data_IF_551285308105
#
_entry.id   IF_551285308105
#
_cell.length_a   1.000
_cell.length_b   1.000
_cell.length_c   1.000
_cell.angle_alpha   90.00
_cell.angle_beta   90.00
_cell.angle_gamma   90.00
#
_symmetry.space_group_name_H-M   'P 1'
#
loop_
_entity.id
_entity.type
_entity.pdbx_description
1 polymer ?
#
# COMPACT_ATOMS: atom_id res chain seq x y z
N UNK A 1 7.09 4.00 -2.78
CA UNK A 1 6.66 3.52 -1.44
C UNK A 1 6.82 1.92 -1.47
N UNK A 2 7.39 0.98 -0.50
CA UNK A 2 7.45 0.20 -0.26
C UNK A 2 6.20 -0.27 1.15
N UNK A 3 5.67 -0.77 0.78
CA UNK A 3 4.55 -1.43 2.05
C UNK A 3 4.73 -2.87 2.43
N UNK A 4 4.52 -3.63 3.59
CA UNK A 4 4.85 -4.87 3.75
C UNK A 4 3.11 -5.06 4.42
N UNK A 5 2.74 -5.45 3.39
CA UNK A 5 0.78 -5.76 3.58
C UNK A 5 0.52 -7.12 4.25
N UNK A 6 1.54 -8.21 3.63
CA UNK A 6 1.39 -9.46 4.28
C UNK A 6 1.72 -9.38 5.97
N UNK A 7 2.92 -9.03 6.40
CA UNK A 7 3.24 -8.76 7.80
C UNK A 7 2.69 -8.29 8.57
N UNK A 8 1.98 -6.94 7.95
CA UNK A 8 1.19 -6.36 8.44
C UNK A 8 0.15 -6.63 9.08
N UNK A 9 -0.68 -7.49 8.02
CA UNK A 9 -2.16 -8.54 8.14
C UNK A 9 -2.16 -9.43 9.34
N UNK A 10 -0.71 -10.06 8.70
CA UNK A 10 -0.36 -11.29 9.71
C UNK A 10 0.10 -10.70 10.90
N UNK A 11 0.62 -9.63 11.61
CA UNK A 11 0.93 -9.12 12.90
C UNK A 11 -0.64 -9.10 13.57
N UNK A 12 -1.75 -8.86 12.65
CA UNK A 12 -2.93 -8.43 13.09
C UNK A 12 -3.87 -9.94 13.39
N UNK A 13 -3.44 -10.91 13.13
CA UNK A 13 -3.61 -12.36 13.17
C UNK A 13 -4.70 -12.63 12.16
N UNK A 14 -5.02 -11.66 10.92
CA UNK A 14 -5.54 -12.39 9.64
C UNK A 14 -4.75 -13.63 8.90
N UNK A 15 -5.48 -14.61 8.69
CA UNK A 15 -4.83 -15.87 8.00
C UNK A 15 -4.96 -15.36 6.90
N UNK A 16 -4.36 -15.53 6.04
CA UNK A 16 -3.82 -15.66 4.53
C UNK A 16 -3.19 -16.92 3.97
N UNK A 17 -3.63 -16.82 2.80
CA UNK A 17 -2.79 -18.21 1.66
C UNK A 17 -1.29 -17.64 1.44
N UNK A 18 -1.07 -18.84 1.24
CA UNK A 18 0.76 -19.39 1.38
C UNK A 18 0.76 -19.44 -0.23
N UNK A 19 0.97 -18.27 -1.00
CA UNK A 19 1.81 -16.96 -0.62
C UNK A 19 0.64 -16.13 -0.63
N UNK A 20 0.69 -15.46 0.25
CA UNK A 20 -0.25 -14.39 0.26
C UNK A 20 -0.66 -13.53 -0.90
N UNK A 21 -1.76 -13.12 -1.35
CA UNK A 21 -2.16 -12.51 -2.51
C UNK A 21 -1.69 -11.59 -2.87
N UNK A 22 -1.64 -10.07 -1.69
CA UNK A 22 -0.95 -9.30 -1.72
C UNK A 22 0.02 -9.50 -0.65
N UNK A 23 1.31 -9.45 -0.85
CA UNK A 23 2.44 -9.56 0.34
C UNK A 23 3.36 -8.47 0.48
N UNK A 24 3.81 -7.64 -0.55
CA UNK A 24 4.42 -6.14 -0.94
C UNK A 24 3.33 -5.22 -1.64
N UNK A 25 3.39 -4.44 -1.16
CA UNK A 25 2.84 -3.39 -2.33
C UNK A 25 3.65 -2.04 -2.63
N UNK A 26 4.20 -1.95 -3.80
CA UNK A 26 5.12 -1.04 -4.43
C UNK A 26 4.41 0.15 -4.68
N UNK A 27 4.32 1.35 -4.48
CA UNK A 27 3.47 2.51 -4.98
C UNK A 27 4.80 3.29 -5.39
N UNK A 28 5.02 3.55 -6.94
CA UNK A 28 5.79 4.58 -7.75
C UNK A 28 4.73 5.57 -8.28
N UNK A 29 5.35 6.89 -7.80
CA UNK A 29 4.57 8.21 -8.23
C UNK A 29 5.38 9.12 -8.39
N UNK A 30 5.28 10.07 -9.95
CA UNK A 30 6.32 11.22 -9.57
C UNK A 30 5.94 12.57 -8.55
N UNK A 31 6.34 13.33 -8.66
CA UNK A 31 6.47 14.65 -8.23
C UNK A 31 7.31 15.58 -9.05
N UNK A 32 6.07 16.20 -9.09
CA UNK A 32 6.66 17.12 -10.48
C UNK A 32 6.99 18.85 -10.36
N UNK A 33 6.32 18.75 -8.93
CA UNK A 33 6.57 20.61 -8.28
C UNK A 33 7.19 20.01 -7.22
N UNK A 34 8.09 20.65 -6.17
CA UNK A 34 8.77 20.47 -4.83
C UNK A 34 8.29 21.38 -3.77
N UNK A 35 7.69 22.32 -4.83
CA UNK A 35 6.64 22.91 -3.57
C UNK A 35 5.31 22.77 -3.19
N UNK A 36 5.18 21.26 -3.70
CA UNK A 36 2.80 20.79 -3.74
C UNK A 36 3.28 20.09 -2.60
N UNK A 37 2.53 19.86 -1.71
CA UNK A 37 2.00 18.94 -0.95
C UNK A 37 1.44 17.29 -1.78
N UNK A 38 2.46 16.48 -1.37
CA UNK A 38 1.53 15.37 -2.15
C UNK A 38 1.05 13.96 -1.16
N UNK A 39 -0.06 14.12 -1.28
CA UNK A 39 -0.75 13.17 -0.29
C UNK A 39 -1.60 12.15 -1.31
N UNK A 40 -0.33 11.04 -1.00
CA UNK A 40 -0.78 9.40 -1.81
C UNK A 40 -1.08 8.10 -0.95
N UNK A 41 -2.31 8.06 -0.60
CA UNK A 41 -3.10 7.17 0.62
C UNK A 41 -2.60 6.04 -0.10
N UNK A 42 -3.21 4.69 0.77
CA UNK A 42 -3.04 3.62 0.38
C UNK A 42 -3.91 2.96 1.21
N UNK A 43 -5.26 2.36 0.48
CA UNK A 43 -6.25 1.63 1.26
C UNK A 43 -5.99 0.18 0.48
N UNK A 44 -6.61 -0.53 1.40
CA UNK A 44 -5.53 -1.90 1.33
C UNK A 44 -6.52 -2.61 2.43
N UNK A 45 -6.57 -3.84 1.64
CA UNK A 45 -7.35 -5.25 1.89
C UNK A 45 -6.38 -6.53 1.77
N UNK A 46 -6.32 -7.55 2.40
CA UNK A 46 -5.61 -9.11 1.86
C UNK A 46 -5.88 -9.09 0.18
N UNK A 47 -7.12 -8.91 -0.18
CA UNK A 47 -7.22 -9.33 -1.97
C UNK A 47 -7.44 -7.91 -2.54
N UNK A 48 -6.88 -6.85 -1.98
CA UNK A 48 -7.13 -5.63 -3.04
C UNK A 48 -6.67 -4.67 -2.27
N UNK A 49 -5.76 -3.69 -3.35
CA UNK A 49 -5.58 -2.19 -2.47
C UNK A 49 -5.95 -1.17 -4.05
N UNK A 50 -6.06 -0.14 -3.26
CA UNK A 50 -6.35 1.70 -4.34
C UNK A 50 -5.56 2.46 -3.42
N UNK A 51 -4.69 3.65 -4.88
CA UNK A 51 -4.23 4.67 -4.36
C UNK A 51 -4.50 5.74 -5.35
N UNK A 52 -4.59 7.23 -4.86
CA UNK A 52 -4.71 8.38 -5.30
C UNK A 52 -3.79 9.24 -5.13
N UNK A 53 -3.91 10.30 -6.15
CA UNK A 53 -3.17 11.65 -5.31
C UNK A 53 -4.60 12.51 -4.90
N UNK A 54 -4.72 12.79 -3.67
CA UNK A 54 -4.84 13.60 -3.20
C UNK A 54 -4.19 14.88 -3.02
N UNK A 55 -5.43 15.68 -1.98
CA UNK A 55 -5.12 16.85 -1.50
C UNK A 55 -4.43 17.72 -0.61
#
# INVERSE_FOLDING_TARGET
>A
LSFDVGGYFRSRGVQLPEPSFLNQVQLDFGVADPSQHYHVPLLVSPWSYSTYRGS
#
